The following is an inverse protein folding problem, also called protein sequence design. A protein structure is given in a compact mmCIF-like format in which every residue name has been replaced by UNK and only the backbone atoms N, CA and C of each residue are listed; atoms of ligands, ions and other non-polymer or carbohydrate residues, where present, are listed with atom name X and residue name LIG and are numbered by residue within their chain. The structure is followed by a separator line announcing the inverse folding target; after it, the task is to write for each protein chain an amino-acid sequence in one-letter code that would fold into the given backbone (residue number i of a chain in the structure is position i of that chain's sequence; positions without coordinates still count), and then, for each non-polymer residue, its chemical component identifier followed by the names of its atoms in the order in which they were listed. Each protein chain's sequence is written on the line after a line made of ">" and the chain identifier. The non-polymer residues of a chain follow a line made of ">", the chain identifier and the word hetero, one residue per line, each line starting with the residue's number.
data_IF_386914383347
#
_entry.id   IF_386914383347
#
_cell.length_a   1.000
_cell.length_b   1.000
_cell.length_c   1.000
_cell.angle_alpha   90.00
_cell.angle_beta   90.00
_cell.angle_gamma   90.00
#
_symmetry.space_group_name_H-M   'P 1'
#
loop_
_entity.id
_entity.type
_entity.pdbx_description
1 polymer ?
#
# COMPACT_ATOMS: atom_id res chain seq x y z
N UNK A 1 -3.00 32.34 18.81
CA UNK A 1 -3.33 31.02 19.23
C UNK A 1 -2.63 29.97 18.59
N UNK A 2 -1.56 29.62 19.20
CA UNK A 2 -0.79 28.16 18.98
C UNK A 2 -1.90 26.86 19.27
N UNK A 3 -1.90 25.92 18.62
CA UNK A 3 -2.65 24.54 18.98
C UNK A 3 -1.78 23.92 19.56
N UNK A 4 -1.88 23.47 20.58
CA UNK A 4 -1.47 22.36 21.07
C UNK A 4 -0.30 21.11 20.07
N UNK A 5 0.93 21.40 20.57
CA UNK A 5 1.40 20.08 19.33
C UNK A 5 1.23 19.05 20.19
N UNK A 6 0.74 18.10 19.67
CA UNK A 6 0.49 16.33 19.85
C UNK A 6 2.26 15.88 20.18
N UNK A 7 2.52 15.82 21.14
CA UNK A 7 3.96 14.78 21.29
C UNK A 7 4.13 14.04 20.86
N UNK A 8 2.81 13.04 20.83
CA UNK A 8 3.16 11.76 19.98
C UNK A 8 3.59 11.76 19.04
N UNK A 9 2.78 12.61 17.85
CA UNK A 9 3.20 12.37 16.53
C UNK A 9 4.38 13.23 16.34
N UNK A 10 5.21 14.24 16.93
CA UNK A 10 6.48 14.60 16.74
C UNK A 10 7.18 13.51 17.00
N UNK A 11 6.96 12.75 18.09
CA UNK A 11 7.87 11.71 18.43
C UNK A 11 7.57 10.35 17.11
N UNK A 12 6.88 9.94 16.44
CA UNK A 12 6.84 9.66 15.41
C UNK A 12 7.22 9.63 13.87
N UNK A 13 7.58 11.37 14.07
CA UNK A 13 7.63 11.46 12.56
C UNK A 13 9.40 11.56 12.66
N UNK A 14 10.11 12.08 14.19
CA UNK A 14 11.46 11.86 14.66
C UNK A 14 11.63 10.59 14.14
N UNK A 15 11.19 9.54 14.83
CA UNK A 15 11.51 7.83 14.64
C UNK A 15 11.23 7.46 12.87
N UNK A 16 10.63 8.00 12.38
CA UNK A 16 10.55 8.05 10.70
C UNK A 16 12.22 8.83 10.21
N UNK A 17 12.00 9.64 10.56
CA UNK A 17 13.44 10.37 10.38
C UNK A 17 14.56 9.52 10.67
N UNK A 18 14.81 9.08 11.63
CA UNK A 18 15.91 8.35 12.49
C UNK A 18 15.81 6.93 11.27
N UNK A 19 15.31 6.29 11.47
CA UNK A 19 14.90 4.60 10.46
C UNK A 19 15.09 5.32 9.15
N UNK A 20 15.26 6.22 8.47
CA UNK A 20 15.21 6.83 6.90
C UNK A 20 16.70 7.25 7.10
N UNK A 21 17.76 7.35 7.91
CA UNK A 21 18.91 7.49 7.91
C UNK A 21 19.49 6.62 8.21
N UNK A 22 19.29 5.78 8.56
CA UNK A 22 20.03 3.90 8.85
C UNK A 22 20.04 3.40 7.46
N UNK A 23 18.65 4.19 6.34
CA UNK A 23 18.93 3.07 5.21
C UNK A 23 19.76 3.73 4.35
N UNK A 24 20.63 2.23 3.57
CA UNK A 24 21.59 2.32 2.31
C UNK A 24 21.35 3.49 1.47
N UNK A 25 21.69 4.70 1.40
CA UNK A 25 21.38 5.93 0.70
C UNK A 25 21.89 5.14 -0.65
N UNK A 26 21.25 5.67 -1.84
CA UNK A 26 21.88 5.09 -3.36
C UNK A 26 23.16 6.61 -3.28
N UNK A 27 24.06 5.99 -4.08
CA UNK A 27 25.06 6.68 -4.50
C UNK A 27 26.11 7.54 -3.37
N UNK A 28 25.25 7.58 -2.09
CA UNK A 28 26.18 8.69 -0.81
C UNK A 28 25.43 9.90 -1.06
N UNK A 29 24.37 10.12 -1.56
CA UNK A 29 23.36 11.42 -1.91
C UNK A 29 23.38 12.17 -1.03
N UNK A 30 23.30 13.36 -0.47
CA UNK A 30 22.38 13.92 0.59
C UNK A 30 21.40 14.16 0.69
N UNK A 31 20.83 14.78 1.86
CA UNK A 31 19.42 14.72 2.16
C UNK A 31 18.08 15.38 1.06
N UNK A 32 19.20 16.74 0.63
CA UNK A 32 18.71 17.42 -0.42
C UNK A 32 18.46 16.57 -1.74
N UNK A 33 19.50 16.07 -2.41
CA UNK A 33 19.86 15.25 -3.19
C UNK A 33 18.42 14.51 -3.65
N UNK A 34 18.77 12.93 -2.21
CA UNK A 34 17.79 12.22 -2.50
C UNK A 34 16.51 12.41 -2.02
N UNK A 35 15.66 13.58 -1.38
CA UNK A 35 14.45 14.35 -1.70
C UNK A 35 14.07 14.57 -2.92
N UNK A 36 15.10 15.57 -4.12
CA UNK A 36 14.81 15.61 -5.30
C UNK A 36 14.83 14.70 -6.19
N UNK A 37 15.70 13.34 -6.01
CA UNK A 37 15.20 11.89 -6.96
C UNK A 37 14.30 11.57 -6.54
N UNK A 38 13.46 11.47 -5.33
CA UNK A 38 12.07 11.19 -5.05
C UNK A 38 10.60 12.23 -5.15
N UNK A 39 11.73 13.40 -6.36
CA UNK A 39 9.97 14.28 -6.25
C UNK A 39 9.75 14.88 -4.96
N UNK A 40 10.03 14.88 -3.85
CA UNK A 40 9.53 15.39 -2.95
C UNK A 40 10.11 16.82 -2.54
N UNK A 41 10.03 17.73 -1.48
CA UNK A 41 10.50 19.39 -1.45
C UNK A 41 12.23 18.98 -0.76
N UNK A 42 12.78 19.76 -0.80
CA UNK A 42 13.76 19.59 -0.12
C UNK A 42 13.77 19.99 1.34
N UNK A 43 12.82 20.05 1.64
CA UNK A 43 12.66 20.55 2.92
C UNK A 43 12.15 19.26 3.96
N UNK A 44 11.74 17.74 3.24
CA UNK A 44 11.60 16.87 3.53
C UNK A 44 12.12 16.61 4.87
N UNK A 45 13.47 16.44 5.04
CA UNK A 45 13.41 15.51 6.06
C UNK A 45 14.32 16.33 7.35
N UNK A 46 14.30 17.60 6.81
CA UNK A 46 14.24 18.41 8.04
C UNK A 46 12.72 18.73 8.17
N UNK A 47 11.54 19.10 7.75
CA UNK A 47 10.28 18.95 8.28
C UNK A 47 9.67 17.48 9.21
N UNK A 48 10.50 16.50 9.00
CA UNK A 48 10.66 15.52 9.92
C UNK A 48 11.38 15.15 11.26
N UNK A 49 13.13 16.13 10.94
CA UNK A 49 13.26 16.51 12.50
C UNK A 49 12.20 17.02 13.29
N UNK A 50 11.67 18.46 12.85
CA UNK A 50 11.29 19.18 13.27
C UNK A 50 9.54 18.47 14.02
N UNK A 51 9.48 17.28 13.66
CA UNK A 51 8.23 16.69 14.26
C UNK A 51 7.06 16.81 13.22
N UNK A 52 7.30 17.10 11.88
CA UNK A 52 6.17 17.14 11.08
C UNK A 52 5.63 15.72 10.22
N UNK A 53 4.45 15.14 10.73
CA UNK A 53 4.22 13.36 9.69
C UNK A 53 4.25 13.92 8.08
N UNK A 54 5.00 12.82 7.38
CA UNK A 54 4.87 13.02 6.27
C UNK A 54 3.51 12.22 5.64
N UNK A 55 2.74 12.71 4.39
CA UNK A 55 1.91 12.15 4.27
C UNK A 55 2.60 11.13 3.14
N UNK A 56 1.81 9.48 3.62
CA UNK A 56 2.14 8.38 3.02
C UNK A 56 2.63 8.44 1.73
N UNK A 57 2.33 9.25 1.02
CA UNK A 57 2.71 9.13 -0.66
C UNK A 57 3.99 9.99 -0.97
N UNK A 58 4.64 10.75 0.19
CA UNK A 58 5.76 11.34 0.15
C UNK A 58 6.69 10.20 0.62
N UNK A 59 6.15 9.63 1.90
CA UNK A 59 7.04 8.46 1.93
C UNK A 59 7.70 7.36 0.98
N UNK A 60 6.34 7.07 0.66
CA UNK A 60 6.68 6.03 -0.35
C UNK A 60 7.56 6.23 -1.41
N UNK A 61 7.34 7.65 -1.85
CA UNK A 61 8.17 8.10 -3.38
C UNK A 61 9.59 7.97 -2.69
N UNK A 62 10.27 8.39 -1.40
CA UNK A 62 11.29 8.38 -0.61
C UNK A 62 12.16 7.21 -0.58
N UNK A 63 11.15 6.10 -0.07
CA UNK A 63 11.57 4.79 -0.06
C UNK A 63 11.63 3.97 -1.27
N UNK A 64 11.22 4.01 -2.07
CA UNK A 64 11.06 3.79 -3.75
C UNK A 64 12.11 4.38 -4.69
N UNK A 65 12.75 5.71 -4.02
CA UNK A 65 13.85 5.95 -4.27
C UNK A 65 15.60 5.28 -4.02
N UNK A 66 15.23 4.59 -2.94
CA UNK A 66 16.33 3.65 -2.24
C UNK A 66 16.31 1.74 -2.08
N UNK A 67 15.32 1.70 -3.33
CA UNK A 67 14.59 0.03 -3.55
C UNK A 67 14.03 -0.51 -2.43
N UNK A 68 13.03 0.04 -1.44
CA UNK A 68 12.11 -0.35 -0.14
C UNK A 68 10.91 0.27 -0.24
N UNK A 69 9.72 -0.80 0.30
CA UNK A 69 8.58 -0.70 0.41
C UNK A 69 8.32 -0.23 1.49
N UNK A 70 7.02 0.44 1.32
CA UNK A 70 6.26 0.74 3.07
C UNK A 70 6.48 -0.31 4.14
N UNK A 71 5.48 -1.43 3.45
CA UNK A 71 5.45 -3.01 4.16
C UNK A 71 6.61 -3.10 5.01
N UNK A 72 7.93 -3.36 3.82
CA UNK A 72 9.36 -3.59 4.30
C UNK A 72 10.04 -2.45 5.18
N UNK A 73 9.90 -1.38 5.25
CA UNK A 73 9.96 -0.20 6.08
C UNK A 73 9.44 -0.01 7.42
N UNK A 74 8.39 -0.89 7.83
CA UNK A 74 7.49 -0.82 8.77
C UNK A 74 7.29 -2.68 9.30
N UNK A 75 8.16 -3.52 8.76
CA UNK A 75 8.06 -4.72 9.51
C UNK A 75 8.36 -4.83 10.81
N UNK A 76 9.11 -3.99 11.63
CA UNK A 76 9.11 -4.91 13.02
C UNK A 76 8.50 -4.25 13.63
N UNK A 77 7.80 -2.30 13.41
CA UNK A 77 6.77 -2.16 13.88
C UNK A 77 5.85 -3.31 14.17
N UNK A 78 5.36 -3.79 12.51
CA UNK A 78 4.42 -4.67 12.50
C UNK A 78 4.47 -6.00 13.77
N UNK A 79 6.21 -6.66 13.40
CA UNK A 79 6.26 -7.76 13.93
C UNK A 79 6.03 -7.80 15.18
N UNK A 80 6.24 -6.83 16.02
CA UNK A 80 6.09 -6.30 17.37
C UNK A 80 4.13 -6.17 17.76
N UNK A 81 3.44 -6.03 16.54
CA UNK A 81 2.17 -6.01 17.01
C UNK A 81 1.33 -7.53 16.77
N UNK A 82 2.02 -8.06 16.09
CA UNK A 82 1.84 -9.67 15.73
C UNK A 82 1.80 -10.20 16.56
N UNK A 83 1.12 -9.90 18.26
CA UNK A 83 0.95 -10.84 18.84
C UNK A 83 0.63 -12.10 19.58
N UNK A 84 0.33 -12.37 18.09
CA UNK A 84 -0.71 -13.75 17.73
C UNK A 84 -0.61 -14.29 16.08
N UNK A 85 -0.24 -14.78 14.86
CA UNK A 85 -0.74 -15.44 14.43
C UNK A 85 -2.52 -15.44 14.40
N UNK A 86 -3.02 -15.15 14.00
CA UNK A 86 -4.85 -15.40 13.96
C UNK A 86 -4.64 -17.05 13.55
N UNK A 87 -5.34 -17.94 14.26
CA UNK A 87 -5.20 -19.58 13.97
C UNK A 87 -6.09 -19.41 12.64
N UNK A 88 -5.91 -20.34 12.12
CA UNK A 88 -6.69 -21.20 10.92
C UNK A 88 -8.47 -20.50 11.24
N UNK A 89 -8.44 -21.18 12.32
CA UNK A 89 -10.10 -21.19 12.67
C UNK A 89 -10.47 -19.60 12.84
N UNK A 90 -9.33 -18.94 13.83
CA UNK A 90 -10.17 -17.45 14.06
C UNK A 90 -10.21 -17.09 12.38
N UNK A 91 -9.48 -17.17 11.39
CA UNK A 91 -9.63 -16.30 10.05
C UNK A 91 -10.62 -17.03 9.36
N UNK A 92 -10.71 -18.24 9.30
CA UNK A 92 -12.05 -18.95 9.09
C UNK A 92 -13.60 -18.16 9.62
N UNK A 93 -13.64 -18.25 10.91
CA UNK A 93 -14.51 -17.82 11.49
C UNK A 93 -15.15 -15.96 10.86
N UNK A 94 -13.83 -15.20 10.81
CA UNK A 94 -13.55 -13.72 10.58
C UNK A 94 -14.50 -13.73 9.19
N UNK A 95 -14.12 -14.78 8.16
CA UNK A 95 -14.11 -14.66 6.86
C UNK A 95 -15.77 -14.86 6.93
N UNK A 96 -16.18 -15.99 7.32
CA UNK A 96 -17.63 -16.20 7.22
C UNK A 96 -18.72 -15.43 7.89
N UNK A 97 -18.18 -14.83 9.03
CA UNK A 97 -19.10 -12.95 9.62
C UNK A 97 -18.83 -12.25 8.95
N UNK A 98 -18.00 -11.95 7.80
CA UNK A 98 -17.74 -11.26 6.75
C UNK A 98 -18.40 -11.45 5.18
N UNK A 99 -18.85 -12.74 5.32
CA UNK A 99 -19.65 -13.58 4.36
C UNK A 99 -21.30 -13.53 4.97
N UNK A 100 -21.52 -13.18 5.72
CA UNK A 100 -22.76 -13.39 6.06
C UNK A 100 -23.58 -11.91 6.11
N UNK A 101 -22.94 -10.73 6.50
CA UNK A 101 -23.44 -9.60 5.66
C UNK A 101 -23.85 -9.54 4.64
N UNK A 102 -25.22 -9.67 4.46
CA UNK A 102 -26.11 -9.67 3.24
C UNK A 102 -25.97 -8.19 2.32
N UNK A 103 -25.20 -8.16 1.41
CA UNK A 103 -25.47 -7.15 -0.01
C UNK A 103 -24.71 -7.44 -1.08
N UNK A 104 -24.26 -8.11 -1.08
CA UNK A 104 -23.01 -8.69 -2.57
C UNK A 104 -23.32 -10.09 -3.33
N UNK A 105 -24.81 -10.74 -2.62
CA UNK A 105 -24.90 -11.87 -3.44
C UNK A 105 -25.50 -12.02 -4.72
N UNK A 106 -26.11 -10.75 -5.25
CA UNK A 106 -26.32 -10.43 -6.34
C UNK A 106 -25.18 -10.04 -7.84
N UNK A 107 -24.10 -9.82 -7.29
CA UNK A 107 -23.33 -9.64 -8.45
C UNK A 107 -22.27 -10.85 -8.87
N UNK A 108 -21.83 -11.70 -8.19
CA UNK A 108 -21.37 -13.10 -8.23
C UNK A 108 -21.73 -14.05 -9.07
N UNK A 109 -23.57 -14.02 -8.98
CA UNK A 109 -24.42 -14.94 -9.87
C UNK A 109 -24.30 -14.96 -11.26
N UNK A 110 -23.86 -12.99 -11.78
CA UNK A 110 -23.92 -12.72 -13.02
C UNK A 110 -23.04 -12.97 -13.50
N UNK A 111 -21.42 -12.75 -13.17
CA UNK A 111 -20.25 -13.66 -13.79
C UNK A 111 -19.89 -14.32 -14.01
N UNK A 112 -20.44 -15.60 -13.00
CA UNK A 112 -20.15 -17.02 -13.15
C UNK A 112 -20.82 -17.63 -14.49
N UNK A 113 -22.16 -17.30 -14.82
CA UNK A 113 -23.28 -17.20 -15.67
C UNK A 113 -22.38 -17.13 -17.10
N UNK A 114 -22.05 -16.44 -17.60
CA UNK A 114 -21.73 -15.95 -19.02
C UNK A 114 -20.19 -16.73 -19.74
N UNK A 115 -19.32 -17.78 -18.75
CA UNK A 115 -18.61 -17.79 -18.74
C UNK A 115 -18.57 -19.48 -19.61
N UNK A 116 -19.65 -19.84 -19.29
CA UNK A 116 -19.98 -21.79 -19.96
C UNK A 116 -20.50 -21.68 -21.30
N UNK A 117 -21.11 -20.77 -22.13
CA UNK A 117 -21.12 -20.77 -23.56
C UNK A 117 -20.42 -20.35 -23.98
N UNK A 118 -19.29 -20.99 -24.69
CA UNK A 118 -18.46 -20.77 -25.61
C UNK A 118 -19.35 -20.45 -27.08
N UNK A 119 -18.63 -19.44 -27.85
CA UNK A 119 -19.27 -18.93 -29.05
C UNK A 119 -19.16 -20.42 -30.24
N UNK A 120 -20.65 -20.73 -30.56
CA UNK A 120 -20.87 -21.47 -31.69
C UNK A 120 -20.01 -21.17 -32.63
N UNK A 121 -19.35 -21.86 -33.25
CA UNK A 121 -18.49 -21.30 -34.38
C UNK A 121 -19.38 -22.38 -35.47
N UNK A 122 -20.36 -21.37 -35.91
CA UNK A 122 -21.51 -21.37 -37.23
C UNK A 122 -20.33 -21.24 -38.60
N UNK A 123 -20.11 -22.03 -39.34
CA UNK A 123 -19.73 -22.32 -40.37
C UNK A 123 -20.61 -22.05 -41.80
N UNK A 124 -20.59 -21.02 -42.10
CA UNK A 124 -21.86 -20.73 -43.22
C UNK A 124 -21.57 -21.02 -44.39
N UNK A 125 -21.67 -21.09 -45.40
CA UNK A 125 -20.71 -21.59 -46.97
C UNK A 125 -21.32 -20.90 -47.54
N UNK A 126 -20.28 -20.00 -48.27
CA UNK A 126 -20.78 -18.94 -48.97
C UNK A 126 -20.53 -20.02 -50.99
N UNK A 127 -22.18 -20.38 -51.01
CA UNK A 127 -22.45 -21.02 -52.44
C UNK A 127 -23.05 -19.29 -53.32
N UNK A 128 -22.04 -19.30 -54.29
CA UNK A 128 -22.70 -18.24 -55.22
C UNK A 128 -23.57 -19.17 -56.11
N UNK A 129 -24.16 -18.68 -56.74
CA UNK A 129 -23.86 -18.71 -58.39
C UNK A 129 -24.94 -17.27 -58.97
N UNK A 130 -24.34 -17.14 -60.33
CA UNK A 130 -24.73 -16.60 -61.40
C UNK A 130 -25.42 -15.16 -61.50
#
# INVERSE_FOLDING_TARGET
>A
MTKPVDMERVGRARDIHRRLMELPRPKGLSNNEWAREAQVNTSFFTNLMKGSEPSVGKLRAVLVAVGSSIPEFFADEAEGRLVRMPTEQTLKSAISEALSDDATTTFVATCVARTIRGPAIERSQTTSPS
#
